data_IF_549716766220
#
_entry.id   IF_549716766220
#
_cell.length_a   1.000
_cell.length_b   1.000
_cell.length_c   1.000
_cell.angle_alpha   90.00
_cell.angle_beta   90.00
_cell.angle_gamma   90.00
#
_symmetry.space_group_name_H-M   'P 1'
#
loop_
_entity.id
_entity.type
_entity.pdbx_description
1 polymer ?
#
# COMPACT_ATOMS: atom_id res chain seq x y z
N UNK A 1 -12.16 16.70 42.95
CA UNK A 1 -12.81 16.38 41.63
C UNK A 1 -12.79 17.47 40.76
N UNK A 2 -12.47 18.98 41.53
CA UNK A 2 -12.28 20.04 40.28
C UNK A 2 -10.82 19.89 39.83
N UNK A 3 -9.83 19.46 39.52
CA UNK A 3 -8.50 19.54 39.53
C UNK A 3 -8.79 19.04 38.13
N UNK A 4 -9.50 17.24 38.22
CA UNK A 4 -9.01 16.20 37.27
C UNK A 4 -10.33 16.62 36.29
N UNK A 5 -11.56 17.54 36.32
CA UNK A 5 -12.44 17.70 35.70
C UNK A 5 -11.59 18.93 34.85
N UNK A 6 -10.72 20.42 35.24
CA UNK A 6 -10.14 21.10 34.81
C UNK A 6 -8.79 20.67 33.97
N UNK A 7 -8.17 19.58 34.25
CA UNK A 7 -6.93 18.86 33.13
C UNK A 7 -7.99 18.14 32.00
N UNK A 8 -9.11 17.74 32.73
CA UNK A 8 -9.33 16.92 31.30
C UNK A 8 -10.13 18.29 29.92
N UNK A 9 -10.14 19.57 30.58
CA UNK A 9 -10.93 20.30 30.05
C UNK A 9 -9.67 20.87 29.49
N UNK A 10 -8.39 20.88 30.15
CA UNK A 10 -6.88 21.65 29.05
C UNK A 10 -6.81 20.82 27.76
N UNK A 11 -6.79 19.57 28.27
CA UNK A 11 -6.31 18.96 27.28
C UNK A 11 -7.28 18.59 26.06
N UNK A 12 -8.88 18.45 26.37
CA UNK A 12 -9.51 18.60 25.25
C UNK A 12 -9.47 20.00 24.71
N UNK A 13 -9.04 21.18 24.92
CA UNK A 13 -9.23 22.42 24.22
C UNK A 13 -7.87 22.77 23.62
N UNK A 14 -7.01 21.70 24.15
CA UNK A 14 -5.34 21.81 23.27
C UNK A 14 -5.19 20.48 21.98
N UNK A 15 -6.42 19.82 22.00
CA UNK A 15 -6.82 18.67 20.69
C UNK A 15 -7.67 18.94 20.00
N UNK A 16 -8.51 19.87 20.66
CA UNK A 16 -9.70 20.65 19.96
C UNK A 16 -9.26 21.28 18.52
N UNK A 17 -8.20 22.30 17.87
CA UNK A 17 -8.63 22.16 16.67
C UNK A 17 -7.81 21.05 16.05
N UNK A 18 -6.70 20.77 16.26
CA UNK A 18 -6.39 19.18 15.74
C UNK A 18 -7.36 18.05 15.10
N UNK A 19 -8.51 18.25 16.15
CA UNK A 19 -9.39 16.76 15.76
C UNK A 19 -10.28 17.99 15.09
N UNK A 20 -10.80 18.94 15.29
CA UNK A 20 -11.82 19.48 14.01
C UNK A 20 -11.16 19.80 12.91
N UNK A 21 -9.84 19.94 12.20
CA UNK A 21 -9.15 19.98 11.54
C UNK A 21 -9.30 18.30 11.03
N UNK A 22 -8.82 17.81 11.69
CA UNK A 22 -9.30 16.07 10.77
C UNK A 22 -10.68 15.60 10.53
N UNK A 23 -11.74 15.74 11.11
CA UNK A 23 -12.37 15.69 11.05
C UNK A 23 -13.51 16.30 9.81
N UNK A 24 -12.95 17.90 9.78
CA UNK A 24 -13.74 18.68 8.90
C UNK A 24 -13.46 18.02 7.55
N UNK A 25 -11.72 17.51 7.36
CA UNK A 25 -10.87 17.30 5.70
C UNK A 25 -11.61 15.78 5.91
N UNK A 26 -11.13 14.87 7.09
CA UNK A 26 -11.21 13.76 6.72
C UNK A 26 -13.06 13.33 6.24
N UNK A 27 -13.68 13.87 7.14
CA UNK A 27 -15.43 13.38 7.07
C UNK A 27 -15.76 13.90 6.16
N UNK A 28 -15.81 15.44 6.44
CA UNK A 28 -16.46 16.38 5.18
C UNK A 28 -16.09 16.37 3.93
N UNK A 29 -14.64 16.30 3.60
CA UNK A 29 -14.68 15.92 1.86
C UNK A 29 -14.81 14.19 1.33
N UNK A 30 -14.66 12.91 2.72
CA UNK A 30 -15.38 11.91 2.33
C UNK A 30 -17.18 12.13 1.99
N UNK A 31 -17.61 12.84 3.28
CA UNK A 31 -19.12 13.22 3.29
C UNK A 31 -19.40 13.96 1.61
N UNK A 32 -18.30 15.00 1.14
CA UNK A 32 -18.96 15.57 0.06
C UNK A 32 -18.57 14.58 -1.20
N UNK A 33 -17.87 14.08 -1.02
CA UNK A 33 -17.25 12.72 -2.66
C UNK A 33 -18.54 12.06 -2.44
N UNK A 34 -19.02 11.49 -1.39
CA UNK A 34 -20.17 10.67 -1.58
C UNK A 34 -21.25 11.48 -1.68
N UNK A 35 -21.80 12.58 -1.57
CA UNK A 35 -22.98 13.42 -2.03
C UNK A 35 -22.63 13.55 -3.59
N UNK A 36 -21.64 13.68 -3.90
CA UNK A 36 -21.20 14.31 -5.69
C UNK A 36 -21.08 13.17 -6.40
N UNK A 37 -21.10 11.79 -5.70
CA UNK A 37 -21.29 10.68 -6.42
C UNK A 37 -22.37 10.70 -6.82
N UNK A 38 -23.32 11.39 -6.34
CA UNK A 38 -24.62 10.70 -6.60
C UNK A 38 -25.50 11.76 -7.27
N UNK A 39 -24.35 13.15 -8.09
CA UNK A 39 -25.06 14.08 -8.63
C UNK A 39 -25.06 14.24 -9.86
N UNK A 40 -25.42 14.65 -10.80
CA UNK A 40 -24.80 15.25 -12.37
C UNK A 40 -23.69 16.50 -12.36
N UNK A 41 -22.63 16.01 -11.73
CA UNK A 41 -21.47 16.93 -11.75
C UNK A 41 -20.80 16.59 -12.73
N UNK A 42 -20.77 17.27 -14.07
CA UNK A 42 -19.61 17.67 -15.00
C UNK A 42 -18.48 18.12 -14.32
N UNK A 43 -18.14 18.68 -14.94
CA UNK A 43 -17.04 19.77 -14.86
C UNK A 43 -16.92 21.12 -13.89
N UNK A 44 -18.52 21.18 -13.35
CA UNK A 44 -19.09 22.10 -12.62
C UNK A 44 -19.60 20.79 -11.21
N UNK A 45 -19.45 21.23 -10.30
CA UNK A 45 -20.72 20.64 -9.28
C UNK A 45 -21.85 20.76 -9.18
N UNK A 46 -22.62 20.28 -9.79
CA UNK A 46 -24.15 20.22 -9.84
C UNK A 46 -24.65 19.70 -8.85
N UNK A 47 -26.26 20.19 -8.30
CA UNK A 47 -27.01 19.71 -6.92
C UNK A 47 -27.92 19.21 -7.17
N UNK A 48 -27.87 18.56 -8.99
CA UNK A 48 -29.34 17.58 -9.53
C UNK A 48 -28.95 16.69 -9.04
N UNK A 49 -29.91 15.42 -8.50
CA UNK A 49 -29.48 14.37 -7.75
C UNK A 49 -29.79 13.44 -8.96
N UNK A 50 -28.85 12.03 -9.43
CA UNK A 50 -28.95 11.38 -10.21
C UNK A 50 -29.39 10.11 -9.82
N UNK A 51 -29.05 10.00 -8.19
CA UNK A 51 -29.00 8.86 -7.91
C UNK A 51 -27.86 7.37 -8.22
N UNK A 52 -27.83 6.64 -8.63
CA UNK A 52 -27.07 5.47 -8.74
C UNK A 52 -26.77 5.38 -10.16
N UNK A 53 -26.99 6.57 -10.98
CA UNK A 53 -26.30 6.15 -12.61
C UNK A 53 -25.07 6.17 -12.51
N UNK A 54 -24.24 6.91 -11.72
CA UNK A 54 -22.72 6.97 -11.98
C UNK A 54 -22.46 5.41 -11.50
N UNK A 55 -22.88 5.00 -10.40
CA UNK A 55 -22.08 3.34 -10.27
C UNK A 55 -22.89 2.54 -11.16
N UNK A 56 -23.93 2.37 -12.02
CA UNK A 56 -24.46 1.23 -13.11
C UNK A 56 -23.62 1.73 -14.46
N UNK A 57 -22.99 2.95 -14.58
CA UNK A 57 -22.21 3.27 -15.76
C UNK A 57 -20.58 2.36 -15.02
N UNK A 58 -20.64 2.37 -14.12
CA UNK A 58 -19.04 2.26 -13.43
C UNK A 58 -18.93 0.58 -13.54
N UNK A 59 -20.16 -0.08 -13.10
CA UNK A 59 -20.32 -1.43 -13.06
C UNK A 59 -20.62 -2.25 -14.60
N UNK A 60 -20.93 -1.63 -15.25
CA UNK A 60 -21.39 -1.93 -16.88
C UNK A 60 -19.80 -1.44 -17.61
N UNK A 61 -18.63 -0.99 -17.38
CA UNK A 61 -18.04 -0.41 -17.89
C UNK A 61 -16.83 -1.51 -18.07
N UNK A 62 -16.31 -2.35 -18.95
CA UNK A 62 -14.97 -3.47 -19.41
C UNK A 62 -13.44 -2.61 -18.41
N UNK A 63 -13.76 -1.21 -18.64
CA UNK A 63 -12.30 -0.64 -18.42
C UNK A 63 -12.60 -0.41 -16.56
N UNK A 64 -13.23 -0.25 -15.70
CA UNK A 64 -13.83 -0.40 -14.56
C UNK A 64 -12.89 -1.96 -14.03
N UNK A 65 -13.43 -2.93 -14.48
CA UNK A 65 -13.06 -4.53 -14.19
C UNK A 65 -11.89 -4.75 -14.44
N UNK A 66 -11.37 -4.25 -15.69
CA UNK A 66 -9.74 -3.82 -15.87
C UNK A 66 -9.04 -3.53 -15.00
N UNK A 67 -9.52 -2.75 -13.99
CA UNK A 67 -8.77 -1.71 -13.20
C UNK A 67 -8.83 -2.54 -12.28
N UNK A 68 -9.56 -3.19 -11.64
CA UNK A 68 -9.97 -4.20 -10.66
C UNK A 68 -9.24 -5.91 -10.52
N UNK A 69 -9.12 -6.01 -12.00
CA UNK A 69 -8.21 -7.31 -11.96
C UNK A 69 -6.95 -7.15 -12.14
N UNK A 70 -6.25 -5.50 -12.47
CA UNK A 70 -5.11 -5.20 -12.01
C UNK A 70 -4.96 -5.07 -10.55
N UNK A 71 -5.77 -4.47 -10.04
CA UNK A 71 -5.45 -4.33 -8.52
C UNK A 71 -5.46 -5.65 -8.02
N UNK A 72 -6.22 -6.61 -8.38
CA UNK A 72 -5.86 -7.74 -7.74
C UNK A 72 -4.78 -8.46 -8.10
N UNK A 73 -3.82 -8.67 -9.44
CA UNK A 73 -3.00 -9.53 -9.56
C UNK A 73 -1.90 -8.17 -9.16
N UNK A 74 -1.89 -6.86 -9.66
CA UNK A 74 -0.88 -5.88 -8.70
C UNK A 74 -0.77 -6.24 -7.23
N UNK A 75 -1.82 -5.96 -6.10
CA UNK A 75 -1.78 -6.29 -4.95
C UNK A 75 -1.35 -7.77 -4.59
N UNK A 76 -1.80 -8.59 -5.08
CA UNK A 76 -1.60 -10.26 -5.00
C UNK A 76 0.44 -10.31 -4.68
N UNK A 77 1.04 -9.86 -6.13
CA UNK A 77 2.13 -9.97 -6.23
C UNK A 77 3.02 -9.33 -5.60
N UNK A 78 2.35 -7.91 -4.60
CA UNK A 78 2.96 -6.98 -4.16
C UNK A 78 3.20 -6.96 -2.28
N UNK A 79 1.52 -7.74 -2.02
CA UNK A 79 1.39 -8.18 -0.69
C UNK A 79 2.58 -9.54 -0.05
N UNK A 80 2.53 -10.41 -1.28
CA UNK A 80 3.15 -11.67 -1.81
C UNK A 80 4.67 -11.30 -1.06
N UNK A 81 5.39 -10.15 -2.28
CA UNK A 81 6.49 -9.78 -2.06
C UNK A 81 6.80 -9.28 -0.90
N UNK A 82 6.36 -8.08 -0.14
CA UNK A 82 6.71 -7.44 0.54
C UNK A 82 6.87 -8.12 2.12
N UNK A 83 6.14 -9.08 2.08
CA UNK A 83 5.57 -10.41 2.92
C UNK A 83 6.81 -10.97 3.01
N UNK A 84 7.25 -11.72 2.11
CA UNK A 84 7.98 -12.74 1.83
C UNK A 84 9.45 -12.25 1.85
N UNK A 85 9.88 -10.75 1.33
CA UNK A 85 11.10 -10.45 1.44
C UNK A 85 11.58 -10.19 2.75
N UNK A 86 10.37 -8.65 2.91
CA UNK A 86 10.37 -7.85 4.61
C UNK A 86 10.38 -9.69 5.31
N UNK A 87 9.82 -10.26 5.78
CA UNK A 87 10.00 -11.54 6.77
C UNK A 87 11.67 -11.81 7.09
N UNK A 88 11.93 -12.54 5.32
CA UNK A 88 13.45 -12.69 5.69
C UNK A 88 14.27 -11.80 5.81
N UNK A 89 14.09 -10.64 5.63
CA UNK A 89 14.99 -9.78 5.60
C UNK A 89 14.83 -9.28 7.32
N UNK A 90 14.23 -9.04 7.97
CA UNK A 90 13.97 -8.61 9.30
C UNK A 90 14.44 -10.10 10.31
N UNK A 91 14.49 -11.32 9.69
CA UNK A 91 14.62 -12.37 10.16
C UNK A 91 16.62 -12.36 10.35
N UNK A 92 17.19 -12.02 9.14
CA UNK A 92 18.37 -12.37 9.16
C UNK A 92 18.90 -10.60 9.43
N UNK A 93 18.22 -9.54 9.71
CA UNK A 93 18.94 -8.61 10.76
C UNK A 93 18.69 -7.98 11.95
N UNK A 94 17.57 -9.66 12.82
CA UNK A 94 17.58 -9.57 14.19
C UNK A 94 19.19 -10.23 14.84
N UNK A 95 19.10 -10.47 13.64
CA UNK A 95 20.65 -11.99 14.24
C UNK A 95 22.10 -10.92 14.10
N UNK A 96 21.72 -9.80 13.37
CA UNK A 96 23.35 -9.31 13.28
C UNK A 96 23.37 -8.45 14.79
N UNK A 97 24.54 -7.95 15.13
CA UNK A 97 25.18 -7.46 16.29
C UNK A 97 24.73 -5.79 15.92
N UNK A 98 24.58 -5.10 17.00
CA UNK A 98 24.56 -3.96 16.72
C UNK A 98 24.77 -2.59 16.43
N UNK A 99 26.26 -3.31 15.51
CA UNK A 99 26.55 -2.32 14.78
C UNK A 99 26.75 -2.46 13.43
N UNK A 100 25.39 -3.35 12.93
CA UNK A 100 24.87 -3.44 11.67
C UNK A 100 24.40 -2.68 11.48
N UNK A 101 23.95 -1.30 11.91
CA UNK A 101 23.08 -0.22 11.43
C UNK A 101 23.05 0.20 10.02
N UNK A 102 24.23 -0.14 9.41
CA UNK A 102 24.36 -0.04 8.34
C UNK A 102 23.51 -0.06 7.49
N UNK A 103 23.59 -2.21 7.70
CA UNK A 103 22.37 -2.79 6.48
C UNK A 103 21.38 -2.16 6.78
N UNK A 104 19.94 -1.98 8.05
CA UNK A 104 19.23 -1.30 8.38
C UNK A 104 18.69 0.01 7.76
N UNK A 105 19.40 0.87 7.76
CA UNK A 105 19.48 1.90 7.11
C UNK A 105 19.74 1.95 5.41
N UNK A 106 20.09 0.88 5.01
CA UNK A 106 20.08 0.23 3.37
C UNK A 106 18.66 -0.20 2.65
N UNK A 107 18.56 -1.32 3.35
CA UNK A 107 17.20 -1.86 3.61
C UNK A 107 15.47 -0.84 3.77
N UNK A 108 15.92 0.32 5.15
CA UNK A 108 15.12 1.14 5.11
C UNK A 108 15.26 2.26 4.16
N UNK A 109 16.25 2.77 3.37
CA UNK A 109 16.02 3.85 2.84
C UNK A 109 15.05 4.39 1.58
N UNK A 110 14.72 3.17 0.91
CA UNK A 110 13.62 2.93 -0.33
C UNK A 110 12.30 3.77 0.55
N UNK A 111 11.99 3.34 1.92
CA UNK A 111 10.94 3.49 2.23
C UNK A 111 10.49 5.16 2.99
N UNK A 112 11.85 5.79 2.33
CA UNK A 112 11.70 7.37 2.81
C UNK A 112 11.87 7.97 2.09
N UNK A 113 11.86 7.61 0.77
CA UNK A 113 11.77 8.35 -0.92
C UNK A 113 10.29 8.55 -0.78
N UNK A 114 9.94 9.56 -1.66
CA UNK A 114 8.67 9.33 -2.67
C UNK A 114 8.20 8.69 -3.53
N UNK A 115 6.88 8.11 -3.75
CA UNK A 115 6.54 7.06 -4.79
C UNK A 115 7.03 7.49 -5.88
N UNK A 116 6.49 9.29 -6.36
CA UNK A 116 6.92 9.51 -7.83
C UNK A 116 8.48 9.68 -7.89
N UNK A 117 9.32 9.64 -7.13
CA UNK A 117 10.46 9.52 -7.19
C UNK A 117 11.22 8.01 -7.74
N UNK A 118 10.80 7.16 -6.76
CA UNK A 118 10.64 6.17 -6.94
C UNK A 118 10.38 5.57 -8.17
N UNK A 119 8.68 5.72 -8.42
CA UNK A 119 8.46 5.56 -10.01
C UNK A 119 9.49 5.90 -10.97
N UNK A 120 10.00 7.25 -11.06
CA UNK A 120 10.77 8.07 -12.16
C UNK A 120 12.32 7.14 -11.99
N UNK A 121 12.77 6.81 -10.63
CA UNK A 121 14.25 6.06 -11.28
C UNK A 121 13.64 4.70 -11.37
N UNK A 122 12.78 4.20 -11.28
CA UNK A 122 12.45 2.66 -11.82
C UNK A 122 12.25 2.97 -13.20
N UNK A 123 11.73 3.77 -13.83
CA UNK A 123 11.39 4.04 -15.09
C UNK A 123 12.54 4.25 -16.24
N UNK A 124 13.47 5.10 -15.51
CA UNK A 124 14.97 5.13 -15.84
C UNK A 124 15.72 3.89 -16.15
N UNK A 125 15.75 3.26 -14.87
CA UNK A 125 15.89 1.33 -14.93
C UNK A 125 16.04 0.57 -15.82
N UNK A 126 14.50 1.19 -16.20
CA UNK A 126 13.82 -0.25 -16.68
C UNK A 126 13.48 0.27 -18.58
N UNK A 127 13.80 1.44 -18.32
CA UNK A 127 13.77 2.11 -19.81
C UNK A 127 14.74 1.18 -21.06
N UNK A 128 13.96 0.99 -22.04
CA UNK A 128 15.25 0.45 -23.14
C UNK A 128 16.40 0.59 -23.87
N UNK A 129 16.27 2.22 -23.57
CA UNK A 129 17.10 3.02 -24.40
C UNK A 129 18.09 3.26 -23.85
N UNK A 130 17.76 3.57 -22.20
CA UNK A 130 18.64 4.18 -21.15
C UNK A 130 19.24 3.45 -19.91
N UNK A 131 18.37 2.44 -19.49
CA UNK A 131 18.63 1.90 -18.39
C UNK A 131 19.06 0.71 -18.62
N UNK A 132 18.58 -0.49 -17.71
CA UNK A 132 19.15 -1.69 -17.77
C UNK A 132 19.69 -2.81 -19.21
N UNK A 133 18.51 -2.81 -20.16
CA UNK A 133 18.97 -3.22 -21.60
C UNK A 133 20.22 -2.21 -22.18
N UNK A 134 20.52 -0.89 -21.91
CA UNK A 134 21.04 0.03 -22.54
C UNK A 134 22.77 -0.77 -21.93
N UNK A 135 22.62 -0.73 -21.06
CA UNK A 135 23.82 -1.07 -19.73
C UNK A 135 24.52 -2.56 -20.47
N UNK A 136 23.80 -3.64 -20.46
CA UNK A 136 23.65 -4.90 -21.00
C UNK A 136 24.05 -5.52 -21.89
N UNK A 137 23.55 -4.10 -23.18
CA UNK A 137 23.95 -4.31 -24.56
C UNK A 137 25.71 -3.46 -25.01
N UNK A 138 26.15 -2.51 -24.04
CA UNK A 138 27.08 -2.10 -23.40
C UNK A 138 28.76 -3.08 -23.35
N UNK A 139 27.97 -4.31 -22.30
CA UNK A 139 28.11 -4.88 -21.53
C UNK A 139 28.76 -6.00 -22.74
N UNK A 140 28.55 -6.15 -23.77
CA UNK A 140 28.44 -7.03 -24.81
C UNK A 140 27.28 -8.07 -25.15
N UNK A 141 26.29 -8.02 -24.52
CA UNK A 141 24.81 -8.82 -24.51
C UNK A 141 24.15 -8.18 -26.16
N UNK A 142 24.64 -8.38 -27.41
CA UNK A 142 24.12 -7.44 -27.96
C UNK A 142 22.45 -7.59 -28.54
N UNK A 143 22.24 -9.58 -28.50
CA UNK A 143 20.99 -9.69 -28.20
C UNK A 143 19.70 -9.91 -26.81
N UNK A 144 20.42 -8.91 -26.09
CA UNK A 144 19.42 -8.55 -24.62
C UNK A 144 18.77 -7.88 -25.02
N UNK A 145 17.24 -8.36 -25.03
CA UNK A 145 16.36 -7.12 -25.07
C UNK A 145 15.30 -7.74 -23.86
N UNK A 146 14.99 -6.61 -22.94
CA UNK A 146 14.43 -5.64 -21.80
C UNK A 146 13.37 -4.39 -21.82
N UNK A 147 12.40 -5.39 -22.49
CA UNK A 147 11.06 -4.02 -22.62
C UNK A 147 10.08 -4.62 -21.96
N UNK A 148 10.21 -4.41 -20.50
CA UNK A 148 8.89 -4.73 -19.42
C UNK A 148 7.71 -3.49 -19.71
N UNK A 149 8.30 -2.43 -19.62
CA UNK A 149 7.47 -1.16 -19.54
C UNK A 149 6.50 -1.35 -20.93
N UNK A 150 7.05 -1.66 -21.78
CA UNK A 150 6.35 -1.74 -23.26
C UNK A 150 5.56 -2.75 -23.43
N UNK A 151 5.26 -3.68 -22.59
CA UNK A 151 4.81 -5.02 -23.17
C UNK A 151 3.15 -4.82 -21.48
N UNK A 152 2.28 -5.02 -22.27
CA UNK A 152 1.04 -5.18 -21.55
C UNK A 152 0.81 -6.62 -20.60
N UNK A 153 1.51 -7.47 -21.03
CA UNK A 153 1.91 -8.67 -19.68
C UNK A 153 2.36 -8.56 -18.86
N UNK A 154 3.77 -7.74 -18.84
CA UNK A 154 4.34 -7.36 -17.73
C UNK A 154 4.46 -5.95 -17.38
N UNK A 155 3.65 -5.16 -17.49
CA UNK A 155 3.80 -3.60 -17.49
C UNK A 155 3.63 -3.52 -15.86
N UNK A 156 2.63 -4.14 -15.02
CA UNK A 156 1.78 -4.68 -14.48
C UNK A 156 2.94 -5.77 -13.00
N UNK A 157 4.00 -6.10 -13.34
CA UNK A 157 4.95 -6.24 -12.88
C UNK A 157 5.94 -6.02 -12.41
N UNK A 158 6.42 -4.92 -13.28
CA UNK A 158 7.35 -3.77 -13.21
C UNK A 158 6.68 -2.74 -12.22
N UNK A 159 5.62 -2.67 -12.32
CA UNK A 159 4.82 -1.74 -11.09
C UNK A 159 4.95 -2.41 -10.04
N UNK A 160 4.93 -3.34 -9.75
CA UNK A 160 4.46 -4.41 -8.44
C UNK A 160 6.03 -4.23 -8.21
N UNK A 161 7.03 -4.77 -8.74
CA UNK A 161 8.35 -4.88 -8.28
C UNK A 161 8.84 -3.59 -8.05
N UNK A 162 8.99 -2.31 -8.13
CA UNK A 162 8.90 -0.97 -8.00
C UNK A 162 8.27 -0.75 -6.65
N UNK A 163 7.15 -1.22 -6.22
CA UNK A 163 6.42 -0.43 -4.92
C UNK A 163 6.78 -1.68 -4.12
N UNK A 164 7.49 -2.68 -4.23
CA UNK A 164 7.54 -3.97 -3.20
C UNK A 164 9.17 -3.48 -2.88
N UNK A 165 10.35 -3.15 -3.65
CA UNK A 165 11.22 -2.88 -3.26
C UNK A 165 10.96 -1.35 -2.24
N UNK A 166 10.35 -0.29 -2.85
CA UNK A 166 9.81 0.72 -2.09
C UNK A 166 9.38 0.04 -0.48
N UNK A 167 8.41 -0.20 -0.54
CA UNK A 167 7.66 -0.66 0.81
C UNK A 167 7.94 -1.97 1.70
N UNK A 168 8.80 -2.62 1.53
CA UNK A 168 9.40 -3.86 1.55
C UNK A 168 9.54 -3.21 3.25
N UNK A 169 10.52 -1.99 3.30
CA UNK A 169 11.03 -1.60 4.83
C UNK A 169 10.09 -1.39 5.72
N UNK A 170 8.60 -1.21 5.18
CA UNK A 170 7.54 -1.28 6.12
C UNK A 170 7.11 -2.67 7.15
N UNK A 171 7.41 -3.48 5.96
CA UNK A 171 7.47 -5.25 6.74
C UNK A 171 8.96 -5.34 7.66
N UNK A 172 9.93 -4.69 7.64
CA UNK A 172 10.89 -5.36 8.04
C UNK A 172 11.04 -4.33 9.47
N UNK A 173 10.66 -3.18 9.14
CA UNK A 173 10.57 -2.22 10.48
C UNK A 173 9.34 -2.98 11.74
N UNK A 174 8.26 -3.44 11.02
CA UNK A 174 7.00 -4.02 11.99
C UNK A 174 7.57 -5.21 12.91
N UNK A 175 7.67 -6.61 11.67
CA UNK A 175 8.57 -7.61 12.51
C UNK A 175 9.62 -7.42 12.69
N UNK A 176 10.76 -6.65 12.82
CA UNK A 176 12.07 -6.24 14.07
C UNK A 176 11.64 -6.10 14.86
N UNK A 177 10.11 -4.73 15.25
CA UNK A 177 9.63 -4.46 16.24
C UNK A 177 9.03 -5.84 17.34
N UNK A 178 7.95 -6.52 16.38
CA UNK A 178 7.79 -7.77 16.64
C UNK A 178 8.37 -8.61 17.34
N UNK A 179 9.61 -8.90 16.86
CA UNK A 179 10.80 -10.00 17.23
C UNK A 179 11.15 -9.43 18.41
N UNK A 180 11.46 -8.32 18.79
CA UNK A 180 12.09 -7.86 20.13
C UNK A 180 10.87 -7.85 21.31
N UNK A 181 9.73 -8.29 20.77
CA UNK A 181 9.01 -8.58 21.83
C UNK A 181 8.45 -9.46 22.52
N UNK A 182 9.38 -10.66 21.72
CA UNK A 182 9.55 -12.19 21.81
C UNK A 182 10.24 -12.51 23.35
N UNK A 183 9.67 -13.52 24.01
CA UNK A 183 10.69 -13.74 25.18
C UNK A 183 11.83 -14.49 24.63
N UNK A 184 12.98 -13.94 25.31
CA UNK A 184 14.23 -14.08 25.39
C UNK A 184 14.28 -16.10 25.97
N UNK A 185 13.48 -16.43 26.73
CA UNK A 185 13.04 -17.61 27.53
C UNK A 185 12.81 -18.75 26.03
N UNK A 186 12.25 -18.34 25.27
CA UNK A 186 11.41 -18.81 24.41
C UNK A 186 12.80 -19.20 23.14
N UNK A 187 13.88 -18.23 23.15
CA UNK A 187 15.19 -18.23 22.41
C UNK A 187 16.42 -19.11 22.76
N UNK A 188 16.67 -19.25 24.42
CA UNK A 188 17.12 -19.93 25.26
C UNK A 188 16.63 -21.28 25.26
N UNK A 189 15.41 -22.22 25.02
CA UNK A 189 14.75 -23.26 25.10
C UNK A 189 15.21 -23.87 24.03
N UNK A 190 14.76 -23.28 23.04
CA UNK A 190 14.75 -23.27 21.57
C UNK A 190 16.71 -23.88 21.11
N UNK A 191 17.72 -23.04 21.45
CA UNK A 191 18.75 -23.56 21.92
C UNK A 191 19.23 -24.64 22.28
N UNK A 192 18.79 -24.98 23.50
CA UNK A 192 18.78 -26.29 24.45
C UNK A 192 18.46 -27.62 23.81
N UNK A 193 17.43 -27.34 22.86
CA UNK A 193 16.41 -28.80 22.70
C UNK A 193 17.60 -28.56 21.12
N UNK A 194 18.45 -27.96 20.95
CA UNK A 194 19.15 -28.05 19.49
C UNK A 194 18.19 -27.59 18.20
N UNK A 195 16.87 -27.08 18.51
CA UNK A 195 16.03 -26.75 17.07
C UNK A 195 17.02 -25.97 16.37
N UNK A 196 16.51 -26.12 14.95
CA UNK A 196 17.39 -25.54 14.01
C UNK A 196 16.77 -24.11 13.62
N UNK A 197 17.31 -23.27 13.28
CA UNK A 197 16.95 -22.12 13.62
C UNK A 197 16.32 -21.77 12.41
N UNK A 198 16.15 -22.64 10.99
CA UNK A 198 14.67 -21.81 10.17
C UNK A 198 13.34 -22.33 10.59
N UNK A 199 13.64 -23.69 11.66
CA UNK A 199 11.84 -24.53 11.90
C UNK A 199 11.64 -23.58 13.71
N UNK A 200 12.88 -22.82 14.10
CA UNK A 200 12.65 -21.72 15.09
C UNK A 200 11.44 -21.13 14.27
N UNK A 201 11.79 -20.11 13.46
CA UNK A 201 11.12 -18.96 12.78
C UNK A 201 9.72 -19.51 12.37
N UNK A 202 9.90 -20.62 11.45
CA UNK A 202 8.24 -20.90 11.23
C UNK A 202 7.68 -21.41 12.97
N UNK A 203 7.83 -22.24 13.43
CA UNK A 203 7.24 -22.60 14.27
C UNK A 203 6.84 -21.96 15.98
N UNK A 204 7.59 -20.94 16.17
CA UNK A 204 7.83 -20.27 17.35
C UNK A 204 7.36 -18.99 16.73
N UNK A 205 8.53 -18.37 16.33
CA UNK A 205 8.39 -16.39 16.04
C UNK A 205 7.21 -16.63 15.40
N UNK A 206 7.06 -16.85 13.88
CA UNK A 206 6.32 -16.42 13.28
C UNK A 206 4.64 -16.39 13.20
N UNK A 207 4.00 -17.81 14.51
CA UNK A 207 2.68 -17.81 14.81
C UNK A 207 2.96 -16.86 16.14
N UNK A 208 3.51 -16.75 16.37
CA UNK A 208 3.78 -15.59 17.73
C UNK A 208 3.64 -14.24 17.17
N UNK A 209 4.00 -13.83 15.91
CA UNK A 209 4.15 -12.57 15.04
C UNK A 209 2.52 -12.43 14.23
N UNK A 210 1.80 -12.88 14.82
CA UNK A 210 -0.16 -13.35 13.63
C UNK A 210 -0.41 -11.82 13.70
N UNK A 211 -0.15 -10.89 14.74
CA UNK A 211 -0.65 -9.36 15.07
C UNK A 211 -0.25 -8.87 14.47
N UNK A 212 1.28 -8.77 14.22
CA UNK A 212 2.21 -7.95 12.95
C UNK A 212 1.84 -8.56 11.60
N UNK A 213 1.68 -9.70 11.62
CA UNK A 213 1.11 -9.97 10.04
C UNK A 213 -0.01 -9.26 9.58
N UNK A 214 -0.96 -9.92 10.32
CA UNK A 214 -2.38 -9.06 9.74
C UNK A 214 -2.22 -7.40 9.78
N UNK A 215 -1.64 -6.83 10.82
CA UNK A 215 -1.01 -5.65 10.67
C UNK A 215 -0.07 -5.10 9.33
N UNK A 216 0.39 -5.68 9.02
CA UNK A 216 1.48 -5.62 7.80
C UNK A 216 0.49 -5.50 6.59
N UNK A 217 -0.20 -7.23 6.59
CA UNK A 217 -0.80 -7.06 5.61
C UNK A 217 -2.05 -6.06 5.01
N UNK A 218 -2.81 -5.75 6.13
CA UNK A 218 -4.15 -4.32 6.75
C UNK A 218 -3.46 -3.11 5.59
N UNK A 219 -1.89 -2.61 6.12
CA UNK A 219 -1.29 -1.75 5.77
C UNK A 219 -0.98 -1.51 4.59
N UNK A 220 -0.81 -3.06 3.83
CA UNK A 220 -0.04 -3.19 2.25
C UNK A 220 -1.48 -3.21 1.29
N UNK A 221 -2.34 -3.73 1.84
CA UNK A 221 -3.66 -3.64 0.97
C UNK A 221 -4.17 -2.10 1.23
N UNK A 222 -4.15 -0.94 2.23
CA UNK A 222 -4.62 -0.09 1.67
C UNK A 222 -3.54 0.44 1.38
N UNK A 223 -2.39 0.50 0.72
CA UNK A 223 -0.98 1.39 -0.18
C UNK A 223 -1.89 0.64 -1.45
N UNK A 224 -2.35 -0.38 -1.74
CA UNK A 224 -2.64 -1.23 -2.74
C UNK A 224 -3.74 -0.61 -3.48
N UNK A 225 -4.55 -0.27 -2.55
CA UNK A 225 -6.09 0.29 -3.13
C UNK A 225 -5.64 2.11 -3.51
N UNK A 226 -5.07 2.93 -2.79
CA UNK A 226 -4.64 3.90 -2.87
C UNK A 226 -3.68 4.41 -4.22
N UNK A 227 -2.91 3.19 -4.60
CA UNK A 227 -1.72 3.67 -5.47
C UNK A 227 -2.28 4.38 -6.59
N UNK A 228 -1.45 5.24 -6.82
CA UNK A 228 -1.47 6.49 -7.48
C UNK A 228 -0.73 6.65 -8.06
N UNK A 229 0.50 7.59 -7.09
CA UNK A 229 1.78 7.84 -7.31
C UNK A 229 2.60 7.43 -8.57
N UNK A 230 2.47 6.04 -7.99
CA UNK A 230 3.67 5.36 -8.77
C UNK A 230 3.21 5.07 -9.54
N UNK A 231 1.96 4.15 -10.24
CA UNK A 231 1.23 4.17 -11.37
C UNK A 231 1.67 5.30 -12.56
N UNK A 232 1.50 6.49 -11.67
CA UNK A 232 1.60 7.35 -12.77
C UNK A 232 2.97 7.89 -13.24
N UNK A 233 3.90 7.61 -12.08
CA UNK A 233 5.29 8.08 -12.50
C UNK A 233 5.62 6.97 -13.19
N UNK A 234 5.53 5.66 -12.84
CA UNK A 234 6.37 4.63 -13.76
C UNK A 234 5.85 4.08 -15.43
N UNK A 235 4.42 3.91 -15.40
CA UNK A 235 3.63 3.80 -16.44
C UNK A 235 3.10 4.49 -16.78
N UNK A 236 2.23 5.78 -16.42
CA UNK A 236 0.70 6.01 -16.47
C UNK A 236 -0.28 5.38 -17.12
N UNK A 237 -0.23 4.01 -15.86
CA UNK A 237 -1.37 3.03 -16.88
C UNK A 237 -1.13 2.51 -17.84
N UNK A 238 0.10 2.52 -18.56
CA UNK A 238 0.12 1.53 -19.83
C UNK A 238 1.09 0.81 -20.08
N UNK A 239 1.20 -0.39 -20.78
CA UNK A 239 0.94 -0.08 -22.26
C UNK A 239 -1.14 -0.17 -22.49
N UNK A 240 -1.90 0.87 -22.99
CA UNK A 240 -3.15 0.52 -23.37
C UNK A 240 -3.60 1.06 -21.98
N UNK A 241 -3.98 -0.01 -21.47
CA UNK A 241 -5.03 0.09 -19.96
C UNK A 241 -4.17 -1.22 -19.08
N UNK A 242 -2.59 -1.54 -19.14
CA UNK A 242 -2.26 -2.93 -18.98
C UNK A 242 -1.74 -2.64 -17.11
N UNK A 243 -1.29 -1.28 -16.91
CA UNK A 243 -0.89 -1.18 -15.30
C UNK A 243 -2.12 -0.51 -14.75
N UNK A 244 -3.68 -0.09 -15.50
CA UNK A 244 -3.99 0.97 -14.80
C UNK A 244 -4.99 0.42 -13.48
N UNK A 245 -4.94 0.84 -12.75
CA UNK A 245 -5.62 0.99 -11.26
C UNK A 245 -6.68 1.64 -11.07
N UNK A 246 -7.49 1.63 -9.98
CA UNK A 246 -8.54 2.24 -9.30
C UNK A 246 -8.70 3.57 -9.43
N UNK A 247 -7.38 3.65 -8.61
CA UNK A 247 -7.08 5.34 -8.39
C UNK A 247 -6.75 6.11 -9.47
N UNK A 248 -6.38 5.50 -10.87
CA UNK A 248 -6.22 6.47 -11.37
C UNK A 248 -7.49 6.45 -12.63
N UNK A 249 -7.96 5.35 -12.31
CA UNK A 249 -9.30 5.83 -13.50
C UNK A 249 -10.09 7.10 -12.82
N UNK A 250 -10.34 6.97 -10.77
CA UNK A 250 -10.78 7.90 -10.21
C UNK A 250 -10.47 8.82 -10.74
N UNK A 251 -8.97 9.45 -10.68
CA UNK A 251 -8.21 10.37 -11.06
C UNK A 251 -8.76 11.44 -12.42
N UNK A 252 -8.43 10.40 -13.26
CA UNK A 252 -8.71 10.23 -14.79
C UNK A 252 -10.17 10.76 -15.19
N UNK A 253 -11.51 10.05 -14.33
CA UNK A 253 -12.96 10.68 -14.79
C UNK A 253 -13.14 11.88 -14.17
N UNK A 254 -12.16 12.05 -12.81
CA UNK A 254 -12.96 13.80 -11.98
C UNK A 254 -12.09 14.85 -12.32
N UNK A 255 -10.82 14.65 -12.81
CA UNK A 255 -10.46 16.21 -13.33
C UNK A 255 -9.47 15.88 -14.28
N UNK A 256 -9.40 14.73 -15.57
CA UNK A 256 -9.24 15.31 -16.96
C UNK A 256 -10.02 15.17 -17.78
N UNK A 257 -11.37 13.52 -17.29
CA UNK A 257 -12.77 14.81 -18.23
C UNK A 257 -13.81 14.74 -17.16
N UNK A 258 -13.37 15.69 -16.91
CA UNK A 258 -14.29 16.19 -15.93
C UNK A 258 -15.47 16.44 -15.87
N UNK A 259 -15.62 14.64 -15.45
CA UNK A 259 -17.39 13.82 -15.14
C UNK A 259 -16.61 13.29 -13.26
N UNK A 260 -17.44 14.20 -12.45
CA UNK A 260 -17.06 14.59 -11.33
C UNK A 260 -17.62 13.44 -10.46
N UNK A 261 -18.90 12.96 -10.78
CA UNK A 261 -19.92 12.63 -10.30
C UNK A 261 -19.77 10.92 -10.76
N UNK A 262 -18.75 10.54 -11.59
CA UNK A 262 -18.31 9.23 -11.74
C UNK A 262 -17.12 9.05 -10.82
N UNK A 263 -16.16 10.17 -11.10
CA UNK A 263 -14.92 10.00 -10.30
C UNK A 263 -15.27 9.83 -8.93
N UNK A 264 -16.36 10.75 -8.49
CA UNK A 264 -16.55 10.21 -6.99
C UNK A 264 -16.81 8.95 -6.78
N UNK A 265 -17.55 8.58 -7.70
CA UNK A 265 -18.40 7.07 -7.36
C UNK A 265 -17.33 6.07 -7.27
N UNK A 266 -16.34 6.53 -7.95
CA UNK A 266 -14.87 5.44 -8.33
C UNK A 266 -14.15 5.42 -7.27
N UNK A 267 -14.11 6.47 -6.31
CA UNK A 267 -13.71 6.81 -5.14
C UNK A 267 -14.15 6.40 -4.01
N UNK A 268 -15.62 6.37 -3.93
CA UNK A 268 -16.40 5.83 -3.12
C UNK A 268 -16.35 4.11 -2.81
N UNK A 269 -16.28 4.10 -3.64
CA UNK A 269 -16.12 2.16 -4.09
C UNK A 269 -14.70 1.83 -3.86
N UNK A 270 -13.27 2.49 -3.78
CA UNK A 270 -12.34 2.77 -3.27
C UNK A 270 -12.83 2.46 -1.68
N UNK A 271 -12.98 3.46 -1.52
CA UNK A 271 -13.29 3.51 0.18
C UNK A 271 -14.06 2.19 0.69
N UNK A 272 -14.95 1.65 0.05
CA UNK A 272 -15.75 0.43 0.17
C UNK A 272 -14.73 -0.66 0.48
N UNK A 273 -13.83 -0.76 -0.88
CA UNK A 273 -12.91 -1.81 -0.83
C UNK A 273 -12.11 -2.22 -0.09
N UNK A 274 -11.44 -0.61 0.53
CA UNK A 274 -10.87 -0.52 2.14
C UNK A 274 -11.42 -1.14 3.12
N UNK A 275 -12.49 -0.98 3.15
CA UNK A 275 -13.43 -0.70 4.45
C UNK A 275 -14.07 -2.46 4.25
N UNK A 276 -13.85 -3.28 3.25
CA UNK A 276 -14.17 -4.69 3.20
C UNK A 276 -12.93 -5.58 3.95
N UNK A 277 -11.76 -5.03 3.42
CA UNK A 277 -10.65 -5.39 4.31
C UNK A 277 -10.05 -5.17 5.81
N UNK A 278 -10.59 -3.97 5.99
CA UNK A 278 -9.88 -3.44 7.63
C UNK A 278 -11.20 -3.46 8.59
N UNK A 279 -12.31 -3.93 8.36
CA UNK A 279 -13.39 -4.05 9.17
C UNK A 279 -13.24 -5.59 9.88
N UNK A 280 -13.17 -6.24 9.01
CA UNK A 280 -12.77 -8.04 9.53
C UNK A 280 -11.78 -7.85 10.74
N UNK A 281 -10.71 -7.15 10.14
CA UNK A 281 -9.25 -7.49 10.51
C UNK A 281 -9.56 -6.47 12.39
N UNK A 282 -10.30 -5.65 12.43
CA UNK A 282 -10.85 -5.06 13.87
C UNK A 282 -11.32 -5.66 14.42
N UNK A 283 -12.66 -6.26 14.12
CA UNK A 283 -13.52 -7.07 14.56
C UNK A 283 -12.69 -8.67 15.15
N UNK A 284 -11.24 -8.74 14.53
CA UNK A 284 -10.79 -10.07 14.87
C UNK A 284 -9.50 -9.34 16.25
N UNK A 285 -8.99 -8.82 15.71
CA UNK A 285 -8.11 -7.90 16.73
C UNK A 285 -8.85 -7.49 18.53
N UNK A 286 -10.26 -6.58 17.90
CA UNK A 286 -10.99 -6.73 19.55
C UNK A 286 -11.44 -8.02 20.03
N UNK A 287 -12.02 -8.84 19.56
CA UNK A 287 -11.89 -10.17 19.89
C UNK A 287 -10.97 -10.35 20.84
N UNK A 288 -10.01 -10.35 20.10
CA UNK A 288 -8.52 -11.39 20.41
C UNK A 288 -7.57 -10.76 22.05
N UNK A 289 -7.96 -9.33 22.11
CA UNK A 289 -7.79 -8.51 22.93
C UNK A 289 -8.62 -8.89 24.59
N UNK A 290 -9.74 -9.39 24.25
CA UNK A 290 -10.97 -9.67 24.95
C UNK A 290 -10.61 -11.25 25.65
N UNK A 291 -10.00 -12.03 25.03
CA UNK A 291 -9.11 -13.09 25.66
C UNK A 291 -8.20 -13.37 26.26
#
# INVERSE_FOLDING_TARGET
MKGHFRQKLLIAAALAPTVLVAVYFIWGFGAATAYLSFTDSGFLPSKELVGLVHYQKLFASDRWWNTYTNMFVYGGVYLLGCLSIGIIVAAMLDRLPKSAIIYRTIYLYPLALSLIITGLAWQWVLSPTTGLQHLMRGLGFQNFSFNILGSSEYAIYALAGAAIWHSTGLVIVLFLAGMKGIDVDLWRAARIDRIPTFRVYLSIVLPQLRSTLMTAIVLLSFNVVRSFDIVVALTKGGPGRASELPALYAYEFYFVRGNIGRGSAAAVIMVVSIMAIVLPYLIYELRSRRQ
#
